data_IF_619839063274
#
_entry.id   IF_619839063274
#
_cell.length_a   1.000
_cell.length_b   1.000
_cell.length_c   1.000
_cell.angle_alpha   90.00
_cell.angle_beta   90.00
_cell.angle_gamma   90.00
#
_symmetry.space_group_name_H-M   'P 1'
#
loop_
_entity.id
_entity.type
_entity.pdbx_description
1 polymer ?
#
# COMPACT_ATOMS: atom_id res chain seq x y z
N UNK A 1 -28.94 -5.34 3.91
CA UNK A 1 -27.78 -4.36 3.72
C UNK A 1 -27.18 -4.98 2.41
N UNK A 2 -26.40 -4.02 1.48
CA UNK A 2 -26.13 -4.50 -0.11
C UNK A 2 -25.16 -4.92 0.03
N UNK A 3 -24.84 -6.01 -1.09
CA UNK A 3 -23.50 -7.12 -0.84
C UNK A 3 -22.70 -6.36 -1.11
N UNK A 4 -21.34 -6.27 0.25
CA UNK A 4 -20.49 -5.40 0.02
C UNK A 4 -19.98 -5.87 -1.29
N UNK A 5 -19.01 -4.81 -2.00
CA UNK A 5 -17.79 -4.98 -2.93
C UNK A 5 -16.79 -5.90 -2.75
N UNK A 6 -16.48 -6.46 -3.52
CA UNK A 6 -15.12 -7.51 -3.40
C UNK A 6 -14.08 -6.55 -3.67
N UNK A 7 -12.84 -6.69 -2.84
CA UNK A 7 -11.78 -5.82 -3.50
C UNK A 7 -10.65 -7.44 -4.11
N UNK A 8 -10.68 -6.57 -5.11
CA UNK A 8 -10.33 -7.34 -6.61
C UNK A 8 -9.08 -6.60 -7.50
N UNK A 9 -8.28 -6.82 -8.12
CA UNK A 9 -7.00 -6.48 -9.08
C UNK A 9 -6.11 -5.72 -8.36
N UNK A 10 -5.49 -4.23 -9.38
CA UNK A 10 -4.72 -3.81 -8.31
C UNK A 10 -5.04 -3.00 -7.75
N UNK A 11 -4.31 -3.17 -6.51
CA UNK A 11 -4.54 -1.89 -5.05
C UNK A 11 -2.90 -1.57 -5.03
N UNK A 12 -3.13 -0.06 -5.08
CA UNK A 12 -1.74 0.57 -5.60
C UNK A 12 -1.52 0.72 -3.98
N UNK A 13 -0.09 0.53 -3.26
CA UNK A 13 0.00 1.11 -1.98
C UNK A 13 0.62 2.64 -1.91
N UNK A 14 -0.14 3.71 -1.21
CA UNK A 14 0.11 4.87 -2.03
C UNK A 14 1.31 5.75 -1.73
N UNK A 15 2.09 6.74 -1.87
CA UNK A 15 2.89 7.17 -1.52
C UNK A 15 2.65 8.02 -0.65
N UNK A 16 2.83 9.21 0.62
CA UNK A 16 2.78 10.19 1.03
C UNK A 16 3.18 11.30 0.38
N UNK A 17 2.76 12.21 -0.30
CA UNK A 17 3.91 13.29 -1.13
C UNK A 17 4.22 13.84 0.23
N UNK A 18 5.41 14.76 0.08
CA UNK A 18 5.89 15.49 1.21
C UNK A 18 6.07 16.96 0.59
N UNK A 19 6.46 18.21 1.25
CA UNK A 19 7.19 19.01 0.85
C UNK A 19 8.47 19.04 1.20
N UNK A 20 9.64 19.99 0.96
CA UNK A 20 10.82 20.12 1.03
C UNK A 20 11.30 20.29 2.46
N UNK A 21 10.20 20.48 3.18
CA UNK A 21 10.15 20.84 4.59
C UNK A 21 9.63 19.78 5.30
N UNK A 22 9.59 18.65 5.14
CA UNK A 22 8.99 17.05 5.50
C UNK A 22 7.63 17.32 6.08
N UNK A 23 6.60 18.58 6.01
CA UNK A 23 5.33 18.19 5.92
C UNK A 23 4.36 17.11 4.89
N UNK A 24 3.19 16.55 5.28
CA UNK A 24 2.17 16.05 3.87
C UNK A 24 1.90 17.29 3.10
N UNK A 25 2.39 16.82 1.84
CA UNK A 25 1.55 17.62 0.25
C UNK A 25 0.50 17.10 0.18
N UNK A 26 -0.76 17.64 0.88
CA UNK A 26 -1.97 17.42 0.88
C UNK A 26 -2.29 17.96 -0.63
N UNK A 27 -1.59 18.81 -0.85
CA UNK A 27 -2.55 19.72 -2.52
C UNK A 27 -2.49 19.32 -3.62
N UNK A 28 -1.55 17.94 -3.74
CA UNK A 28 -1.48 17.05 -4.69
C UNK A 28 -1.98 15.52 -4.74
N UNK A 29 -2.73 15.21 -3.53
CA UNK A 29 -3.50 14.15 -3.98
C UNK A 29 -4.96 13.95 -4.64
N UNK A 30 -5.20 14.96 -4.91
CA UNK A 30 -6.31 14.94 -5.73
C UNK A 30 -5.63 14.90 -7.07
N UNK A 31 -4.61 15.38 -7.60
CA UNK A 31 -3.77 14.75 -9.03
C UNK A 31 -3.41 13.61 -8.87
N UNK A 32 -2.96 12.81 -7.88
CA UNK A 32 -2.38 11.36 -7.91
C UNK A 32 -3.73 10.43 -7.75
N UNK A 33 -4.65 11.02 -7.60
CA UNK A 33 -6.07 10.18 -7.50
C UNK A 33 -6.53 10.32 -9.01
N UNK A 34 -5.72 11.34 -9.71
CA UNK A 34 -6.97 11.43 -11.09
C UNK A 34 -5.57 10.49 -12.13
N UNK A 35 -4.40 11.05 -11.62
CA UNK A 35 -3.38 9.76 -12.26
C UNK A 35 -3.42 8.08 -12.29
N UNK A 36 -3.47 7.97 -11.21
CA UNK A 36 -4.08 6.52 -10.73
C UNK A 36 -4.96 6.17 -11.68
N UNK A 37 -6.47 6.52 -11.04
CA UNK A 37 -7.18 6.01 -12.01
C UNK A 37 -7.22 6.12 -13.51
N UNK A 38 -6.87 7.80 -14.39
CA UNK A 38 -6.92 7.64 -15.53
C UNK A 38 -5.66 7.63 -16.01
N UNK A 39 -4.16 7.28 -15.82
CA UNK A 39 -3.14 6.74 -16.89
C UNK A 39 -2.61 5.35 -16.22
N UNK A 40 -3.31 4.42 -14.93
CA UNK A 40 -2.65 3.85 -14.20
C UNK A 40 -3.73 2.61 -14.52
N UNK A 41 -5.32 2.87 -14.61
CA UNK A 41 -6.67 2.17 -14.27
C UNK A 41 -6.20 1.73 -13.31
N UNK A 42 -6.27 2.02 -12.25
CA UNK A 42 -5.83 1.54 -10.77
C UNK A 42 -7.27 2.20 -10.28
N UNK A 43 -8.28 1.51 -9.64
CA UNK A 43 -9.36 2.00 -9.02
C UNK A 43 -9.22 1.75 -7.39
N UNK A 44 -7.61 0.49 -6.66
CA UNK A 44 -8.17 0.59 -5.54
C UNK A 44 -6.58 1.25 -4.73
N UNK A 45 -6.39 1.69 -3.61
CA UNK A 45 -5.29 1.98 -3.10
C UNK A 45 -5.27 1.45 -1.56
N UNK A 46 -4.17 1.72 -1.11
CA UNK A 46 -3.80 0.91 -0.06
C UNK A 46 -3.39 2.25 0.66
N UNK A 47 -3.72 2.82 2.03
CA UNK A 47 -2.95 3.81 2.38
C UNK A 47 -2.14 3.75 3.55
N UNK A 48 -1.21 4.63 3.84
CA UNK A 48 -0.13 4.66 5.36
C UNK A 48 0.79 3.04 5.22
N UNK A 49 0.57 2.40 4.33
CA UNK A 49 1.74 1.60 4.51
C UNK A 49 3.07 2.03 4.36
N UNK A 50 3.62 0.92 4.44
CA UNK A 50 5.33 0.91 4.09
C UNK A 50 5.65 2.49 2.90
N UNK A 51 4.82 2.39 1.78
CA UNK A 51 4.93 2.83 0.49
C UNK A 51 4.77 4.31 0.88
N UNK A 52 3.59 4.26 1.67
CA UNK A 52 3.01 5.66 2.55
C UNK A 52 4.23 5.94 3.42
N UNK A 53 4.96 5.40 4.18
CA UNK A 53 5.73 5.64 5.09
C UNK A 53 4.95 5.60 6.65
N UNK A 54 3.80 5.19 6.70
CA UNK A 54 3.02 5.20 7.86
C UNK A 54 2.88 5.12 9.13
N UNK A 55 4.38 4.54 9.51
CA UNK A 55 4.89 4.60 10.85
C UNK A 55 5.81 5.82 10.89
N UNK A 56 6.19 6.09 9.97
CA UNK A 56 6.83 7.43 10.54
C UNK A 56 6.29 8.83 10.40
N UNK A 57 4.69 8.28 10.11
CA UNK A 57 4.01 9.89 10.26
C UNK A 57 3.22 10.03 12.03
N UNK A 58 3.20 11.08 12.20
CA UNK A 58 2.23 10.85 13.74
C UNK A 58 0.40 10.49 13.27
N UNK A 59 0.12 10.13 14.26
CA UNK A 59 -1.61 9.89 14.30
C UNK A 59 -2.15 11.01 13.81
N UNK A 60 -2.57 12.15 14.09
CA UNK A 60 -2.92 13.62 13.46
C UNK A 60 -2.90 13.49 12.00
N UNK A 61 -1.11 13.36 11.16
CA UNK A 61 -0.76 13.52 10.31
C UNK A 61 -1.54 12.17 9.25
N UNK A 62 -1.54 11.07 10.14
CA UNK A 62 -2.40 9.80 9.35
C UNK A 62 -3.32 9.70 8.83
N UNK A 63 -4.26 10.75 9.94
CA UNK A 63 -5.97 10.71 9.51
C UNK A 63 -5.83 12.03 8.99
N UNK A 64 -5.38 13.19 8.80
CA UNK A 64 -5.49 14.04 7.61
C UNK A 64 -5.07 13.42 6.42
N UNK A 65 -4.12 12.63 6.07
CA UNK A 65 -3.87 11.73 4.79
C UNK A 65 -4.84 10.90 4.38
N UNK A 66 -5.23 10.20 5.43
CA UNK A 66 -6.52 9.66 5.15
C UNK A 66 -7.78 10.12 5.13
N UNK A 67 -8.12 11.33 5.51
CA UNK A 67 -9.03 12.45 5.44
C UNK A 67 -9.48 12.58 3.81
N UNK A 68 -7.88 13.12 3.25
CA UNK A 68 -7.65 13.59 2.10
C UNK A 68 -7.79 12.66 0.86
N UNK A 69 -7.26 11.38 0.99
CA UNK A 69 -7.71 10.34 0.17
C UNK A 69 -9.00 9.47 0.15
N UNK A 70 -9.65 9.70 1.19
CA UNK A 70 -11.28 9.44 1.41
C UNK A 70 -11.85 10.82 0.30
N UNK A 71 -11.43 11.88 0.45
CA UNK A 71 -12.06 13.06 -0.25
C UNK A 71 -12.01 13.22 -1.53
N UNK A 72 -10.87 12.57 -2.39
CA UNK A 72 -10.39 13.28 -3.07
C UNK A 72 -10.05 11.93 -3.90
N UNK A 73 -10.83 10.48 -3.28
CA UNK A 73 -11.53 9.29 -4.15
C UNK A 73 -12.49 8.92 -4.17
N UNK A 74 -13.28 10.15 -3.43
CA UNK A 74 -14.92 9.47 -3.65
C UNK A 74 -15.07 9.94 -5.10
N UNK A 75 -16.12 8.75 -5.78
CA UNK A 75 -16.49 8.69 -6.71
C UNK A 75 -16.03 8.47 -7.80
N UNK A 76 -14.39 7.84 -7.64
CA UNK A 76 -13.17 7.67 -8.74
C UNK A 76 -12.55 6.31 -8.41
N UNK A 77 -12.41 6.60 -6.94
CA UNK A 77 -12.11 4.78 -6.61
C UNK A 77 -13.08 4.00 -5.96
N UNK A 78 -12.92 2.43 -6.33
CA UNK A 78 -13.07 1.61 -6.21
C UNK A 78 -13.64 1.33 -4.52
N UNK A 79 -12.02 1.68 -3.81
CA UNK A 79 -11.98 1.16 -2.43
C UNK A 79 -10.71 1.81 -2.19
N UNK A 80 -11.04 2.35 -0.94
CA UNK A 80 -9.86 2.83 -0.45
C UNK A 80 -9.64 2.48 1.25
N UNK A 81 -8.67 1.50 1.35
CA UNK A 81 -8.15 0.68 2.48
C UNK A 81 -6.99 1.30 3.25
N UNK A 82 -7.24 1.74 4.55
CA UNK A 82 -6.37 2.41 5.26
C UNK A 82 -5.60 1.25 6.26
N UNK A 83 -4.07 1.69 5.87
CA UNK A 83 -3.40 0.92 7.06
C UNK A 83 -3.86 1.64 8.43
N UNK A 84 -3.91 1.27 9.57
CA UNK A 84 -4.20 1.23 10.63
C UNK A 84 -3.27 1.11 11.67
N UNK A 85 -2.55 -0.04 11.46
CA UNK A 85 -1.40 -0.34 12.40
C UNK A 85 -0.40 0.69 12.82
N UNK A 86 -0.26 0.13 14.21
CA UNK A 86 0.85 1.26 14.94
C UNK A 86 1.36 -0.23 16.09
N UNK A 87 2.61 0.73 16.75
CA UNK A 87 3.38 -0.23 17.79
C UNK A 87 2.38 -0.36 19.42
N UNK A 88 1.40 0.50 19.29
CA UNK A 88 0.82 0.57 20.77
C UNK A 88 -0.34 0.38 20.16
N UNK A 89 -1.16 -0.29 20.92
CA UNK A 89 -2.73 -0.81 20.63
C UNK A 89 -3.97 0.64 20.85
N UNK A 90 -3.83 1.75 21.78
CA UNK A 90 -4.40 2.50 21.64
C UNK A 90 -4.70 3.37 20.68
N UNK A 91 -3.32 3.32 19.93
CA UNK A 91 -3.05 4.83 18.72
C UNK A 91 -3.88 3.91 17.05
N UNK A 92 -3.24 2.45 17.34
CA UNK A 92 -4.22 1.37 16.70
C UNK A 92 -5.79 1.39 16.31
N UNK A 93 -6.36 1.75 17.63
CA UNK A 93 -7.83 1.74 17.99
C UNK A 93 -8.30 3.16 17.69
N UNK A 94 -7.50 4.16 17.86
CA UNK A 94 -7.88 5.27 17.12
C UNK A 94 -8.17 5.52 16.31
N UNK A 95 -6.98 5.18 15.45
CA UNK A 95 -7.06 5.29 14.02
C UNK A 95 -8.43 4.18 13.02
N UNK A 96 -8.56 3.00 13.53
CA UNK A 96 -9.44 1.87 13.35
C UNK A 96 -10.94 2.75 13.46
N UNK A 97 -11.18 3.32 14.83
CA UNK A 97 -12.01 4.20 14.64
C UNK A 97 -12.43 5.37 13.64
N UNK A 98 -11.18 6.33 13.84
CA UNK A 98 -11.49 7.04 12.84
C UNK A 98 -11.37 7.06 11.03
N UNK A 99 -10.96 5.76 10.71
CA UNK A 99 -11.06 4.96 9.34
C UNK A 99 -12.65 4.70 9.35
N UNK A 100 -13.26 4.25 10.01
CA UNK A 100 -14.85 3.71 10.30
C UNK A 100 -15.61 4.78 10.25
N UNK A 101 -15.58 6.13 10.82
CA UNK A 101 -16.04 7.25 11.07
C UNK A 101 -16.34 7.96 9.57
N UNK A 102 -15.20 8.06 9.27
CA UNK A 102 -15.17 8.49 7.28
C UNK A 102 -15.80 8.25 6.62
N UNK A 103 -16.19 6.05 6.86
CA UNK A 103 -16.76 5.89 5.85
C UNK A 103 -15.87 5.08 4.64
N UNK A 104 -14.32 4.79 5.41
CA UNK A 104 -13.55 3.94 5.06
C UNK A 104 -13.63 2.55 4.17
N UNK A 105 -13.37 1.88 2.92
CA UNK A 105 -13.84 0.68 2.66
C UNK A 105 -13.52 -0.74 3.52
N UNK A 106 -12.15 -0.22 4.24
CA UNK A 106 -11.58 -1.31 4.62
C UNK A 106 -10.19 -0.83 5.38
N UNK A 107 -10.32 -1.46 6.97
CA UNK A 107 -8.79 -1.34 7.37
C UNK A 107 -7.48 -2.52 7.28
N UNK A 108 -6.62 -2.38 7.54
CA UNK A 108 -5.94 -3.34 7.48
C UNK A 108 -4.31 -3.11 8.74
N UNK A 109 -4.01 -4.22 9.37
CA UNK A 109 -3.41 -3.95 10.32
C UNK A 109 -2.12 -4.51 10.29
N UNK A 110 -1.12 -4.35 10.15
CA UNK A 110 0.35 -5.09 10.35
C UNK A 110 0.34 -5.60 11.74
N UNK A 111 1.08 -7.10 11.80
CA UNK A 111 1.63 -7.54 13.09
C UNK A 111 2.72 -6.59 14.23
N UNK A 112 2.58 -6.50 15.10
CA UNK A 112 3.65 -5.83 16.18
C UNK A 112 4.78 -6.30 15.81
N UNK A 113 5.29 -5.31 15.20
CA UNK A 113 6.87 -6.01 15.52
C UNK A 113 8.15 -5.64 16.46
N UNK A 114 8.05 -4.38 17.57
CA UNK A 114 8.80 -4.09 18.63
C UNK A 114 9.08 -5.74 19.20
N UNK A 115 7.91 -5.62 20.25
CA UNK A 115 7.90 -6.70 20.81
C UNK A 115 7.05 -7.52 20.05
N UNK A 116 7.62 -8.62 19.51
CA UNK A 116 7.40 -9.83 18.52
C UNK A 116 6.34 -10.61 19.11
N UNK A 117 5.10 -11.22 19.22
CA UNK A 117 4.57 -12.31 19.52
C UNK A 117 5.05 -13.47 19.41
N UNK A 118 5.22 -14.27 20.71
CA UNK A 118 6.12 -15.17 20.83
C UNK A 118 5.78 -16.75 19.51
N UNK A 119 4.33 -16.63 19.65
CA UNK A 119 3.99 -17.71 18.23
C UNK A 119 4.27 -17.32 16.70
N UNK A 120 5.16 -17.49 16.25
CA UNK A 120 5.06 -17.71 15.09
C UNK A 120 3.87 -18.63 14.14
N UNK A 121 2.94 -18.10 13.73
CA UNK A 121 1.65 -18.17 12.90
C UNK A 121 1.84 -18.13 11.34
N UNK A 122 1.82 -19.13 10.65
CA UNK A 122 1.66 -18.98 9.33
C UNK A 122 0.46 -18.65 8.93
N UNK A 123 0.60 -17.94 7.90
CA UNK A 123 -0.93 -17.10 7.02
C UNK A 123 -2.06 -18.11 6.90
N UNK A 124 -1.57 -19.15 6.71
CA UNK A 124 -2.61 -20.32 6.02
C UNK A 124 -3.08 -20.83 7.51
N UNK A 125 -2.46 -20.77 8.40
CA UNK A 125 -3.13 -21.32 10.05
C UNK A 125 -3.95 -20.18 10.81
N UNK A 126 -3.45 -18.88 10.48
CA UNK A 126 -4.46 -17.98 11.19
C UNK A 126 -6.05 -18.05 10.61
N UNK A 127 -6.15 -18.18 9.60
CA UNK A 127 -7.57 -18.58 8.17
C UNK A 127 -8.29 -19.65 9.41
N UNK A 128 -7.74 -20.57 10.03
CA UNK A 128 -8.16 -21.60 10.90
C UNK A 128 -9.47 -20.96 11.89
N UNK A 129 -10.81 -20.72 11.87
CA UNK A 129 -11.61 -20.05 12.83
C UNK A 129 -11.24 -18.32 13.02
N UNK A 130 -10.82 -17.69 11.92
CA UNK A 130 -10.17 -16.49 12.59
C UNK A 130 -11.64 -15.66 12.36
N UNK A 131 -12.58 -16.27 11.56
CA UNK A 131 -13.80 -15.12 11.30
C UNK A 131 -14.64 -15.34 12.69
N UNK A 132 -14.62 -16.34 13.92
CA UNK A 132 -15.11 -16.53 15.27
C UNK A 132 -14.46 -15.22 16.23
N UNK A 133 -12.67 -14.96 16.01
CA UNK A 133 -12.12 -14.45 17.02
C UNK A 133 -12.63 -12.54 15.89
N UNK A 134 -12.22 -12.46 14.49
CA UNK A 134 -12.41 -11.01 14.07
C UNK A 134 -13.65 -11.50 12.75
N UNK A 135 -14.72 -11.15 13.25
CA UNK A 135 -16.41 -11.73 12.21
C UNK A 135 -15.72 -10.60 10.95
N UNK A 136 -15.53 -9.62 11.44
CA UNK A 136 -15.34 -8.29 9.74
C UNK A 136 -13.83 -8.49 9.20
N UNK A 137 -13.10 -9.65 9.12
CA UNK A 137 -11.80 -10.78 8.79
C UNK A 137 -12.33 -10.72 7.29
N UNK A 138 -11.70 -10.16 6.26
CA UNK A 138 -11.99 -10.11 5.29
C UNK A 138 -10.76 -10.95 3.64
N UNK A 139 -9.60 -10.50 4.44
CA UNK A 139 -8.20 -10.86 3.70
C UNK A 139 -7.08 -10.58 3.91
N UNK A 140 -6.35 -11.17 3.17
CA UNK A 140 -4.67 -11.04 3.66
C UNK A 140 -4.16 -10.23 2.30
N UNK A 141 -3.69 -9.25 2.85
CA UNK A 141 -2.01 -9.05 2.24
C UNK A 141 -0.83 -9.71 2.08
N UNK A 142 -0.20 -10.42 1.22
CA UNK A 142 0.61 -11.00 1.40
C UNK A 142 1.88 -10.86 1.02
N UNK A 143 2.75 -10.01 2.15
CA UNK A 143 3.94 -9.39 1.12
C UNK A 143 5.41 -10.31 1.65
N UNK A 144 5.38 -12.27 1.78
CA UNK A 144 6.27 -12.77 1.47
C UNK A 144 6.20 -13.67 0.49
N UNK A 145 7.46 -14.40 0.34
CA UNK A 145 7.77 -15.33 -0.95
C UNK A 145 7.54 -16.80 -0.48
N UNK A 146 6.94 -17.21 0.56
CA UNK A 146 6.67 -18.09 0.93
C UNK A 146 5.26 -18.67 0.31
N UNK A 147 5.56 -19.07 -1.45
CA UNK A 147 4.51 -19.51 -2.21
C UNK A 147 4.03 -20.95 -1.63
N UNK A 148 4.41 -21.55 -0.91
CA UNK A 148 3.51 -22.91 -0.10
C UNK A 148 2.98 -22.20 0.71
N UNK A 149 2.99 -21.14 1.61
CA UNK A 149 2.23 -20.77 2.46
C UNK A 149 0.67 -19.77 2.15
N UNK A 150 0.85 -19.00 0.62
CA UNK A 150 0.27 -18.46 0.11
C UNK A 150 -0.66 -19.32 -0.79
N UNK A 151 0.16 -20.51 -1.42
CA UNK A 151 -1.22 -22.17 -2.26
C UNK A 151 -2.16 -22.36 -0.59
N UNK A 152 -1.46 -22.57 0.16
CA UNK A 152 -2.06 -23.23 0.90
C UNK A 152 -3.50 -22.39 1.45
N UNK A 153 -3.56 -21.07 1.61
CA UNK A 153 -4.24 -19.94 1.71
C UNK A 153 -5.20 -20.06 0.99
N UNK A 154 -4.89 -20.30 -0.52
CA UNK A 154 -6.02 -20.19 -1.09
C UNK A 154 -6.43 -21.36 -1.56
N UNK A 155 -5.61 -22.55 -1.25
CA UNK A 155 -6.41 -23.98 -1.31
C UNK A 155 -7.58 -24.01 -0.11
N UNK A 156 -7.11 -23.42 1.28
CA UNK A 156 -7.96 -23.34 2.11
C UNK A 156 -9.23 -22.46 2.23
N UNK A 157 -9.30 -21.54 0.95
CA UNK A 157 -10.19 -20.68 0.77
C UNK A 157 -10.57 -21.11 -0.63
N UNK A 158 -11.30 -22.05 -1.03
CA UNK A 158 -12.04 -22.81 -1.92
C UNK A 158 -13.35 -21.88 -1.99
N UNK A 159 -14.06 -21.66 -1.45
CA UNK A 159 -15.20 -20.85 -1.24
C UNK A 159 -15.43 -19.98 -1.48
N UNK A 160 -14.01 -18.71 -1.69
CA UNK A 160 -13.77 -17.53 -2.42
C UNK A 160 -14.20 -16.61 -0.87
N UNK A 161 -14.65 -17.00 0.07
CA UNK A 161 -14.72 -16.10 1.68
C UNK A 161 -14.35 -14.87 1.87
N UNK A 162 -12.62 -15.23 1.56
CA UNK A 162 -11.33 -14.61 2.01
C UNK A 162 -10.76 -13.67 0.55
N UNK A 163 -10.04 -12.58 0.63
CA UNK A 163 -9.85 -11.52 -0.27
C UNK A 163 -7.84 -11.87 -0.06
N UNK A 164 -7.31 -12.51 -1.10
CA UNK A 164 -5.51 -12.18 -1.31
C UNK A 164 -5.50 -11.67 -2.02
N UNK A 165 -4.51 -10.65 -1.33
CA UNK A 165 -3.63 -9.59 -2.54
C UNK A 165 -2.18 -9.93 -2.53
N UNK A 166 -1.47 -10.14 -3.41
CA UNK A 166 -0.30 -11.13 -3.71
C UNK A 166 0.52 -9.01 -3.01
N UNK A 167 1.13 -9.33 -2.27
CA UNK A 167 2.22 -7.69 -2.25
C UNK A 167 3.14 -7.97 -2.56
N UNK A 168 4.10 -8.55 -3.24
CA UNK A 168 5.52 -9.33 -3.66
C UNK A 168 5.40 -8.50 -5.35
N UNK A 169 5.35 -7.39 -5.79
CA UNK A 169 5.52 -7.04 -7.05
C UNK A 169 6.27 -7.56 -8.19
N UNK A 170 7.34 -7.63 -7.55
CA UNK A 170 9.13 -8.80 -8.24
C UNK A 170 8.71 -10.03 -9.22
N UNK A 171 7.40 -10.41 -8.45
CA UNK A 171 7.22 -11.80 -8.82
C UNK A 171 6.10 -11.90 -9.97
N UNK A 172 5.11 -10.18 -10.21
CA UNK A 172 4.32 -9.88 -10.48
C UNK A 172 5.00 -9.78 -12.13
N UNK A 173 6.07 -8.67 -12.39
CA UNK A 173 6.94 -8.23 -12.87
C UNK A 173 8.55 -7.96 -13.16
N UNK A 174 8.69 -7.78 -14.28
CA UNK A 174 9.94 -8.07 -15.04
C UNK A 174 10.99 -7.66 -15.08
N UNK A 175 12.18 -7.57 -16.10
CA UNK A 175 13.36 -6.98 -15.84
C UNK A 175 13.44 -5.24 -15.57
N UNK A 176 12.51 -4.84 -15.41
CA UNK A 176 12.44 -3.44 -14.79
C UNK A 176 12.83 -3.50 -12.90
N UNK A 177 11.73 -4.50 -12.31
CA UNK A 177 12.47 -4.28 -10.89
C UNK A 177 13.86 -4.99 -10.57
N UNK A 178 13.75 -5.81 -11.08
CA UNK A 178 15.10 -6.75 -10.83
C UNK A 178 16.42 -5.52 -11.06
N UNK A 179 16.49 -4.85 -12.20
CA UNK A 179 17.36 -3.92 -12.79
C UNK A 179 17.23 -3.27 -11.50
N UNK A 180 16.25 -2.53 -10.62
CA UNK A 180 16.28 -1.25 -9.82
C UNK A 180 16.64 -1.72 -8.82
N UNK A 181 16.24 -3.20 -8.09
CA UNK A 181 16.69 -3.79 -7.20
C UNK A 181 18.29 -3.94 -6.63
N UNK A 182 18.86 -4.41 -8.00
CA UNK A 182 20.43 -4.10 -7.71
C UNK A 182 21.15 -2.82 -7.73
N UNK A 183 20.28 -1.77 -7.92
CA UNK A 183 20.79 -0.33 -7.42
C UNK A 183 20.30 -0.03 -6.11
N UNK A 184 19.93 -1.01 -5.30
CA UNK A 184 19.23 -0.89 -3.73
C UNK A 184 17.76 0.21 -4.47
N UNK A 185 16.56 -0.76 -4.24
CA UNK A 185 15.66 -0.43 -4.11
C UNK A 185 14.80 -0.27 -3.09
N UNK A 186 14.06 0.93 -2.70
CA UNK A 186 13.09 1.30 -1.29
C UNK A 186 12.05 2.36 -1.56
N UNK A 187 11.61 2.51 -0.22
CA UNK A 187 10.50 3.62 -0.44
C UNK A 187 10.98 5.49 -0.76
N UNK A 188 12.20 5.29 -0.66
CA UNK A 188 12.74 6.49 -1.26
C UNK A 188 13.22 6.72 -2.69
N UNK A 189 13.40 5.70 -3.32
CA UNK A 189 13.39 5.46 -4.58
C UNK A 189 11.91 5.38 -5.29
N UNK A 190 11.05 4.55 -4.84
CA UNK A 190 9.69 4.46 -5.54
C UNK A 190 9.20 6.38 -4.99
N UNK A 191 9.24 6.94 -4.05
CA UNK A 191 9.20 8.68 -4.23
C UNK A 191 9.67 9.12 -5.55
N UNK A 192 10.77 8.90 -5.48
CA UNK A 192 11.62 8.93 -6.73
C UNK A 192 11.52 9.32 -8.37
N UNK A 193 11.22 7.65 -8.42
CA UNK A 193 10.56 6.99 -9.69
C UNK A 193 9.24 7.67 -10.03
N UNK A 194 8.11 7.40 -8.97
CA UNK A 194 6.75 8.36 -8.81
C UNK A 194 6.68 9.69 -9.26
N UNK A 195 7.55 10.42 -8.89
CA UNK A 195 7.73 11.94 -9.46
C UNK A 195 8.17 11.97 -10.54
N UNK A 196 9.92 10.96 -11.34
CA UNK A 196 9.98 10.96 -12.48
C UNK A 196 8.48 10.69 -13.80
N UNK A 197 7.65 9.93 -13.18
CA UNK A 197 7.09 8.90 -14.21
C UNK A 197 5.82 9.43 -14.42
N UNK A 198 5.40 10.20 -13.38
CA UNK A 198 3.78 11.11 -13.53
C UNK A 198 4.04 12.31 -13.33
N UNK A 199 5.48 13.27 -12.93
CA UNK A 199 5.55 14.54 -12.92
C UNK A 199 5.00 15.33 -11.94
N UNK A 200 4.34 14.35 -10.80
CA UNK A 200 3.18 14.84 -9.87
C UNK A 200 4.61 14.66 -8.70
N UNK A 201 5.16 16.19 -8.12
CA UNK A 201 6.06 16.29 -6.90
C UNK A 201 5.53 15.36 -5.37
N UNK A 202 6.67 14.05 -5.41
CA UNK A 202 6.17 13.34 -4.26
C UNK A 202 6.87 13.72 -3.45
N UNK A 203 7.82 14.53 -3.52
CA UNK A 203 8.84 15.35 -2.42
C UNK A 203 9.87 14.05 -1.80
N UNK A 204 10.59 14.31 -0.86
CA UNK A 204 11.60 13.91 0.75
C UNK A 204 10.80 12.81 0.91
N UNK A 205 11.37 11.96 1.22
CA UNK A 205 10.99 10.51 1.81
C UNK A 205 11.27 11.80 3.40
N UNK A 206 10.49 10.67 4.57
CA UNK A 206 10.77 11.43 5.75
C UNK A 206 12.32 10.08 6.90
N UNK A 207 13.12 11.21 7.18
CA UNK A 207 14.12 10.72 8.26
C UNK A 207 13.34 8.73 8.83
N UNK A 208 13.81 7.84 9.25
CA UNK A 208 15.22 7.92 8.77
C UNK A 208 15.69 7.71 7.61
N UNK A 209 14.71 7.39 6.08
CA UNK A 209 14.91 7.52 4.97
C UNK A 209 16.16 8.38 4.53
N UNK A 210 16.71 8.18 3.08
CA UNK A 210 17.24 8.90 2.61
C UNK A 210 16.92 9.18 1.01
N UNK A 211 16.87 10.33 0.35
CA UNK A 211 16.55 10.63 -0.48
C UNK A 211 17.19 9.94 -1.80
N UNK A 212 16.76 9.26 -2.48
CA UNK A 212 17.46 8.45 -3.98
C UNK A 212 18.23 9.44 -4.32
N UNK A 213 19.61 8.95 -4.74
CA UNK A 213 20.49 9.62 -5.77
C UNK A 213 19.93 9.97 -7.30
N UNK A 214 20.87 11.24 -7.35
CA UNK A 214 20.27 12.01 -8.86
C UNK A 214 20.73 10.63 -9.93
N UNK A 215 21.80 9.17 -9.57
CA UNK A 215 22.42 8.43 -10.23
C UNK A 215 21.07 7.83 -10.30
N UNK A 216 20.47 7.15 -9.36
CA UNK A 216 19.53 5.95 -9.38
C UNK A 216 18.24 6.40 -10.01
N UNK A 217 17.89 7.95 -10.32
CA UNK A 217 16.38 8.11 -10.80
C UNK A 217 17.13 8.26 -12.20
N UNK A 218 18.77 8.27 -13.26
CA UNK A 218 18.55 8.52 -14.42
C UNK A 218 18.74 7.08 -14.74
N UNK A 219 19.67 6.43 -13.95
CA UNK A 219 19.66 4.96 -14.42
C UNK A 219 18.40 4.54 -14.52
N UNK A 220 17.26 4.40 -13.64
CA UNK A 220 16.15 3.80 -13.60
C UNK A 220 15.18 4.61 -14.43
N UNK A 221 15.21 5.63 -14.91
CA UNK A 221 14.66 6.29 -16.16
C UNK A 221 14.96 5.86 -17.17
N UNK A 222 16.39 5.81 -18.06
CA UNK A 222 16.72 5.03 -19.08
C UNK A 222 16.78 3.90 -18.85
N UNK A 223 16.32 2.74 -17.97
CA UNK A 223 16.15 1.88 -18.13
C UNK A 223 14.36 1.71 -18.20
N UNK A 224 13.44 2.46 -17.66
CA UNK A 224 12.04 2.41 -18.05
C UNK A 224 11.78 2.25 -19.60
N UNK A 225 12.60 3.96 -20.07
CA UNK A 225 12.35 4.09 -21.52
C UNK A 225 12.86 2.84 -22.38
N UNK A 226 14.16 2.20 -21.77
CA UNK A 226 14.39 0.76 -22.97
C UNK A 226 13.52 -0.15 -22.66
N UNK A 227 12.75 -0.10 -22.22
CA UNK A 227 11.61 -1.47 -22.12
C UNK A 227 10.21 -1.53 -23.07
N UNK A 228 10.17 -2.30 -23.60
CA UNK A 228 9.24 -2.84 -24.42
C UNK A 228 8.26 -3.24 -23.96
N UNK A 229 7.02 -2.36 -23.46
CA UNK A 229 5.57 -3.03 -23.08
C UNK A 229 4.84 -3.74 -24.09
N UNK A 230 4.63 -4.54 -23.74
CA UNK A 230 3.25 -5.52 -24.62
C UNK A 230 2.47 -5.04 -24.77
N UNK A 231 2.13 -3.97 -26.32
CA UNK A 231 0.99 -3.17 -26.44
C UNK A 231 0.23 -2.58 -25.77
N UNK A 232 0.52 -0.81 -25.27
CA UNK A 232 -0.33 -0.56 -24.52
C UNK A 232 -1.36 -0.60 -25.59
N UNK A 233 -2.41 -0.98 -25.33
CA UNK A 233 -3.78 -0.13 -25.74
C UNK A 233 -4.61 0.11 -24.36
#
# INVERSE_FOLDING_TARGET
MAPRKKLKGLVAATITPMTPDGKINLSVIRQYVDYLVNEQNVKNIFVNGTTGEGLSLSIQERKLLAEEWMCQGKDKLDHVIIHVGALNLPECQELARHAAAMGADGIAVIAPFFFKPTNKVRVEELLDGIKAQIPTFQGVKFSDTDLLDLAQCIHKNETGEFEFLYGVDEFLTGEFLNFVIKLGFGVAQTKALMTSVSGIPMGPPRLPLVDASSEFVIKAKAKLDSIVWPNGD
#
